data_IF_204649760947
#
_entry.id   IF_204649760947
#
_cell.length_a   1.000
_cell.length_b   1.000
_cell.length_c   1.000
_cell.angle_alpha   90.00
_cell.angle_beta   90.00
_cell.angle_gamma   90.00
#
_symmetry.space_group_name_H-M   'P 1'
#
loop_
_entity.id
_entity.type
_entity.pdbx_description
1 polymer ?
#
# COMPACT_ATOMS: atom_id res chain seq x y z
N UNK A 1 5.88 13.38 18.33
CA UNK A 1 4.63 13.49 17.62
C UNK A 1 4.95 12.85 16.32
N UNK A 2 3.64 12.08 15.56
CA UNK A 2 4.03 11.89 14.25
C UNK A 2 4.29 13.18 13.27
N UNK A 3 5.15 13.16 12.48
CA UNK A 3 5.12 13.84 11.31
C UNK A 3 4.84 13.10 10.44
N UNK A 4 4.27 14.13 9.07
CA UNK A 4 3.62 14.05 8.01
C UNK A 4 4.68 13.83 7.19
N UNK A 5 4.80 12.91 6.06
CA UNK A 5 5.55 12.99 4.66
C UNK A 5 4.99 13.17 3.78
N UNK A 6 5.59 13.74 2.96
CA UNK A 6 5.33 13.93 1.59
C UNK A 6 5.51 12.67 0.67
N UNK A 7 4.79 11.63 -0.01
CA UNK A 7 5.18 10.79 -0.38
C UNK A 7 5.42 11.01 -2.18
N UNK A 8 3.63 10.70 -2.62
CA UNK A 8 3.31 11.66 -3.59
C UNK A 8 2.29 12.27 -4.63
N UNK A 9 2.48 12.68 -5.91
CA UNK A 9 1.20 13.47 -6.27
C UNK A 9 -0.29 12.37 -6.46
N UNK A 10 -1.43 12.95 -6.20
CA UNK A 10 -2.47 12.31 -6.28
C UNK A 10 -2.59 11.95 -8.24
N UNK A 11 -1.94 12.42 -9.08
CA UNK A 11 -2.07 11.84 -10.39
C UNK A 11 -1.21 11.18 -10.67
N UNK A 12 -0.15 10.14 -9.75
CA UNK A 12 0.97 9.06 -9.58
C UNK A 12 0.31 7.98 -9.58
N UNK A 13 -0.53 7.86 -8.89
CA UNK A 13 -1.41 7.09 -8.26
C UNK A 13 -2.97 6.60 -8.58
N UNK A 14 -3.21 6.35 -9.73
CA UNK A 14 -4.23 6.01 -10.46
C UNK A 14 -5.46 5.49 -9.74
N UNK A 15 -6.87 5.73 -10.27
CA UNK A 15 -7.75 5.04 -9.23
C UNK A 15 -8.66 3.66 -10.44
N UNK A 16 -8.70 2.94 -9.96
CA UNK A 16 -7.92 2.05 -9.19
C UNK A 16 -6.34 1.85 -9.68
N UNK A 17 -5.74 1.54 -8.51
CA UNK A 17 -4.21 1.45 -8.13
C UNK A 17 -3.14 1.59 -6.79
N UNK A 18 -2.55 0.90 -6.95
CA UNK A 18 -1.28 0.95 -5.90
C UNK A 18 -0.15 1.57 -6.19
N UNK A 19 0.56 1.90 -5.20
CA UNK A 19 2.68 1.90 -5.34
C UNK A 19 2.92 1.89 -4.21
N UNK A 20 4.32 1.26 -4.08
CA UNK A 20 5.48 0.87 -3.11
C UNK A 20 6.05 2.33 -2.77
N UNK A 21 6.68 2.45 -1.43
CA UNK A 21 7.06 3.63 -1.78
C UNK A 21 8.32 3.22 -0.54
N UNK A 22 9.37 3.55 -0.37
CA UNK A 22 10.60 3.34 1.08
C UNK A 22 10.11 4.67 1.53
N UNK A 23 9.55 4.62 2.84
CA UNK A 23 9.71 5.60 4.01
C UNK A 23 10.47 5.87 4.91
N UNK A 24 11.68 5.85 5.09
CA UNK A 24 12.80 5.82 6.26
C UNK A 24 13.08 3.88 6.49
N UNK A 25 12.90 3.12 7.16
CA UNK A 25 13.43 2.20 7.40
C UNK A 25 12.06 1.34 6.86
N UNK A 26 10.99 1.80 6.53
CA UNK A 26 9.92 1.06 6.25
C UNK A 26 9.73 1.04 5.09
N UNK A 27 8.95 -0.02 4.32
CA UNK A 27 8.60 -0.08 3.13
C UNK A 27 7.14 -0.02 3.14
N UNK A 28 6.27 0.43 2.51
CA UNK A 28 4.52 1.12 2.47
C UNK A 28 3.74 0.82 1.49
N UNK A 29 2.94 0.30 1.41
CA UNK A 29 1.63 0.50 -0.13
C UNK A 29 0.74 1.22 -0.14
N UNK A 30 1.12 2.06 -0.70
CA UNK A 30 -0.22 3.32 -0.71
C UNK A 30 -1.49 3.03 -2.19
N UNK A 31 -2.73 2.98 -1.58
CA UNK A 31 -3.89 2.63 -2.64
C UNK A 31 -4.41 3.25 -2.88
N UNK A 32 -5.33 3.72 -3.88
CA UNK A 32 -6.36 4.43 -4.43
C UNK A 32 -7.08 3.99 -5.09
N UNK A 33 -8.37 3.69 -3.72
CA UNK A 33 -9.45 2.58 -4.06
C UNK A 33 -11.04 3.88 -4.19
N UNK A 34 -11.55 3.97 -5.12
CA UNK A 34 -12.97 4.73 -5.14
C UNK A 34 -13.08 5.70 -4.57
N UNK A 35 -12.39 6.59 -5.15
CA UNK A 35 -11.33 7.81 -4.95
C UNK A 35 -10.71 8.37 -3.16
N UNK A 36 -10.12 7.16 -2.33
CA UNK A 36 -9.95 7.27 -1.34
C UNK A 36 -8.32 7.10 -1.14
N UNK A 37 -7.30 7.34 -0.29
CA UNK A 37 -6.57 6.93 -0.53
C UNK A 37 -6.21 6.27 0.81
N UNK A 38 -5.38 5.01 0.84
CA UNK A 38 -4.93 4.37 2.15
C UNK A 38 -3.98 3.89 1.88
N UNK A 39 -3.07 3.38 3.36
CA UNK A 39 -1.66 3.38 3.00
C UNK A 39 -1.36 2.18 4.09
N UNK A 40 -0.59 1.08 3.59
CA UNK A 40 -0.59 -0.18 4.40
C UNK A 40 0.51 -0.19 4.46
N UNK A 41 1.43 -0.84 6.18
CA UNK A 41 2.88 -1.46 5.69
C UNK A 41 2.88 -2.66 4.68
N UNK A 42 4.12 -3.15 4.22
CA UNK A 42 4.19 -4.06 3.37
C UNK A 42 4.73 -5.47 3.95
N UNK A 43 4.20 -5.30 4.65
CA UNK A 43 4.85 -6.34 5.65
C UNK A 43 2.84 -7.31 6.06
N UNK A 44 2.71 -8.66 5.67
CA UNK A 44 1.76 -9.25 5.97
C UNK A 44 2.40 -9.92 7.42
N UNK A 45 0.92 -9.73 8.19
CA UNK A 45 1.23 -9.19 9.70
C UNK A 45 0.97 -11.61 9.87
N UNK A 46 0.59 -12.33 8.88
CA UNK A 46 0.77 -13.74 9.35
C UNK A 46 2.66 -14.17 9.03
N UNK A 47 3.35 -13.88 8.00
CA UNK A 47 4.48 -14.31 8.31
C UNK A 47 5.61 -12.90 7.53
N UNK A 48 5.12 -12.38 7.44
CA UNK A 48 5.78 -11.19 6.99
C UNK A 48 6.05 -11.09 5.58
N UNK A 49 5.54 -11.53 4.49
CA UNK A 49 5.39 -11.54 2.98
C UNK A 49 5.30 -10.54 2.55
N UNK A 50 5.47 -10.08 1.32
CA UNK A 50 5.29 -8.58 0.46
C UNK A 50 3.95 -8.07 0.08
N UNK A 51 2.93 -7.68 0.98
CA UNK A 51 1.88 -7.33 1.18
C UNK A 51 1.11 -6.48 -0.08
N UNK A 52 1.76 -5.63 -0.67
CA UNK A 52 1.89 -4.86 -1.61
C UNK A 52 2.25 -5.36 -3.12
N UNK A 53 2.53 -6.64 -3.39
CA UNK A 53 2.71 -7.33 -4.62
C UNK A 53 1.79 -7.93 -4.11
N UNK A 54 0.49 -7.93 -3.78
CA UNK A 54 -0.93 -8.80 -3.53
C UNK A 54 -1.77 -8.76 -4.15
N UNK A 55 -3.05 -9.08 -4.75
CA UNK A 55 -3.82 -8.78 -5.72
C UNK A 55 -5.25 -8.08 -4.82
N UNK A 56 -5.50 -6.69 -5.74
CA UNK A 56 -5.96 -5.72 -5.01
C UNK A 56 -7.70 -6.09 -5.74
N UNK A 57 -8.65 -6.39 -4.74
CA UNK A 57 -9.87 -6.51 -5.43
C UNK A 57 -10.57 -5.82 -4.63
N UNK A 58 -11.05 -4.53 -5.43
CA UNK A 58 -11.75 -3.44 -4.78
C UNK A 58 -11.29 -2.69 -3.48
N UNK A 59 -11.63 -2.99 -2.38
CA UNK A 59 -10.79 -2.50 -1.40
C UNK A 59 -10.37 -3.84 -0.30
N UNK A 60 -9.98 -4.39 -1.03
CA UNK A 60 -9.54 -5.76 -0.18
C UNK A 60 -7.79 -6.29 -0.74
N UNK A 61 -6.79 -6.17 -0.21
CA UNK A 61 -5.21 -6.98 -0.92
C UNK A 61 -5.31 -8.23 -0.55
N UNK A 62 -5.04 -9.52 -1.31
CA UNK A 62 -5.16 -10.75 -0.53
C UNK A 62 -3.27 -11.09 -0.47
N UNK A 63 -2.72 -11.60 0.43
CA UNK A 63 -1.46 -12.19 0.44
C UNK A 63 -0.76 -12.35 -0.72
N UNK A 64 -0.08 -12.22 -1.51
CA UNK A 64 0.42 -13.32 -2.88
C UNK A 64 0.70 -14.54 -2.01
N UNK A 65 1.39 -14.73 -0.81
CA UNK A 65 1.92 -16.06 -0.81
C UNK A 65 0.84 -17.49 -0.23
N UNK A 66 -0.31 -16.57 0.62
CA UNK A 66 -1.26 -17.63 1.28
C UNK A 66 -2.99 -17.39 0.97
N UNK A 67 -2.79 -16.38 0.44
CA UNK A 67 -4.35 -15.46 0.04
C UNK A 67 -4.46 -15.07 1.17
#
# INVERSE_FOLDING_TARGET
>A
MSEFVRIAGVADIPDPGKQLFEVDERIVVLFHVAGEFYCLDDVCTHDGGPLGEGALDSCAIACPRHG
#
